data_IF_291516253268
#
_entry.id   IF_291516253268
#
_cell.length_a   1.000
_cell.length_b   1.000
_cell.length_c   1.000
_cell.angle_alpha   90.00
_cell.angle_beta   90.00
_cell.angle_gamma   90.00
#
_symmetry.space_group_name_H-M   'P 1'
#
loop_
_entity.id
_entity.type
_entity.pdbx_description
1 polymer ?
#
# COMPACT_ATOMS: atom_id res chain seq x y z
N UNK A 1 12.19 22.02 1.28
CA UNK A 1 11.31 21.34 1.40
C UNK A 1 11.76 20.16 2.23
N UNK A 2 10.85 20.32 3.58
CA UNK A 2 11.17 18.97 4.78
C UNK A 2 10.25 17.91 3.83
N UNK A 3 10.81 16.48 4.07
CA UNK A 3 9.93 15.30 3.76
C UNK A 3 9.91 14.03 4.11
N UNK A 4 9.17 13.81 5.25
CA UNK A 4 8.70 12.55 5.58
C UNK A 4 7.81 11.43 4.92
N UNK A 5 8.35 10.26 5.09
CA UNK A 5 7.51 9.26 4.34
C UNK A 5 7.51 8.26 5.91
N UNK A 6 5.78 7.91 5.72
CA UNK A 6 5.66 6.81 7.10
C UNK A 6 5.17 5.61 6.27
N UNK A 7 6.07 4.71 6.77
CA UNK A 7 5.71 3.20 6.58
C UNK A 7 5.03 2.80 7.41
N UNK A 8 3.20 2.08 6.96
CA UNK A 8 2.09 1.72 7.44
C UNK A 8 1.73 0.64 7.89
N UNK A 9 2.98 0.02 7.28
CA UNK A 9 2.71 -1.57 7.44
C UNK A 9 3.08 -1.83 9.08
N UNK A 10 2.61 -2.74 9.30
CA UNK A 10 2.11 -3.43 10.51
C UNK A 10 3.34 -4.58 10.54
N UNK A 11 4.27 -4.46 9.53
CA UNK A 11 5.95 -5.27 9.11
C UNK A 11 6.89 -4.34 9.24
N UNK A 12 6.23 -3.01 9.83
CA UNK A 12 7.86 -2.11 9.79
C UNK A 12 8.78 -2.54 8.67
N UNK A 13 10.15 -2.54 9.70
CA UNK A 13 11.49 -2.26 8.67
C UNK A 13 11.68 -4.04 8.57
N UNK A 14 10.52 -5.09 8.77
CA UNK A 14 11.22 -6.67 8.04
C UNK A 14 11.40 -6.81 6.77
N UNK A 15 12.22 -7.77 6.53
CA UNK A 15 12.51 -8.29 5.34
C UNK A 15 11.16 -8.69 4.40
N UNK A 16 10.25 -9.11 4.89
CA UNK A 16 8.91 -9.42 4.46
C UNK A 16 7.93 -8.44 3.95
N UNK A 17 8.35 -6.85 4.34
CA UNK A 17 7.49 -6.13 4.30
C UNK A 17 7.69 -5.36 2.70
N UNK A 18 6.50 -5.68 2.15
CA UNK A 18 6.24 -4.82 0.69
C UNK A 18 6.03 -3.17 0.72
N UNK A 19 5.23 -2.95 1.70
CA UNK A 19 5.37 -1.39 2.05
C UNK A 19 6.59 -1.20 1.97
N UNK A 20 7.95 -1.76 2.57
CA UNK A 20 9.28 -1.16 2.83
C UNK A 20 9.93 -0.97 1.26
N UNK A 21 9.95 -2.29 0.53
CA UNK A 21 10.55 -2.12 -0.76
C UNK A 21 9.48 -1.16 -1.86
N UNK A 22 8.37 -1.07 -1.56
CA UNK A 22 7.53 0.31 -1.99
C UNK A 22 8.19 1.74 -1.45
N UNK A 23 8.72 2.10 -0.44
CA UNK A 23 9.59 3.05 -0.22
C UNK A 23 10.83 3.38 -0.97
N UNK A 24 11.92 1.85 -0.49
CA UNK A 24 13.09 2.06 -0.67
C UNK A 24 13.14 2.10 -2.81
N UNK A 25 12.20 1.75 -2.93
CA UNK A 25 12.48 2.01 -4.98
C UNK A 25 11.53 3.29 -5.03
N UNK A 26 10.97 3.40 -4.31
CA UNK A 26 10.25 5.13 -5.05
C UNK A 26 11.50 6.08 -4.71
N UNK A 27 12.30 5.94 -3.44
CA UNK A 27 13.32 6.89 -3.28
C UNK A 27 14.74 6.64 -3.96
N UNK A 28 15.01 5.18 -4.55
CA UNK A 28 15.77 5.04 -5.16
C UNK A 28 16.85 6.14 -6.21
N UNK A 29 15.97 6.55 -7.00
CA UNK A 29 16.03 7.58 -7.66
C UNK A 29 16.05 9.26 -7.53
N UNK A 30 15.85 9.51 -6.07
CA UNK A 30 15.49 10.52 -5.53
C UNK A 30 16.97 11.41 -4.80
N UNK A 31 17.49 12.57 -5.33
CA UNK A 31 18.67 13.06 -4.25
C UNK A 31 18.18 14.13 -3.21
N UNK A 32 17.25 14.41 -3.01
CA UNK A 32 16.61 15.17 -2.11
C UNK A 32 16.61 14.07 -0.34
N UNK A 33 17.10 15.22 0.79
CA UNK A 33 16.60 14.26 1.89
C UNK A 33 15.63 13.93 2.55
N UNK A 34 15.17 12.88 3.25
CA UNK A 34 13.94 12.59 3.41
C UNK A 34 13.96 11.82 4.68
N UNK A 35 12.91 12.07 5.47
CA UNK A 35 12.79 11.09 6.62
C UNK A 35 11.96 9.54 6.70
N UNK A 36 12.17 8.80 7.29
CA UNK A 36 11.32 7.62 7.45
C UNK A 36 11.23 7.37 8.92
N UNK A 37 9.57 7.03 8.83
CA UNK A 37 9.54 6.43 10.30
C UNK A 37 8.42 5.19 10.45
N UNK A 38 8.33 4.63 11.05
CA UNK A 38 7.18 3.55 11.14
C UNK A 38 6.25 3.62 11.96
N UNK A 39 5.34 3.66 11.43
CA UNK A 39 3.90 3.77 12.33
C UNK A 39 3.52 2.65 13.51
N UNK A 40 4.29 1.18 12.67
CA UNK A 40 4.25 0.42 13.86
C UNK A 40 4.73 0.20 15.04
N UNK A 41 5.56 1.49 15.17
CA UNK A 41 6.90 1.69 16.47
C UNK A 41 6.51 2.80 17.23
N UNK A 42 5.68 3.64 16.67
CA UNK A 42 5.57 4.72 17.60
C UNK A 42 4.36 4.77 17.65
N UNK A 43 4.31 6.02 18.87
CA UNK A 43 2.99 6.74 19.69
C UNK A 43 2.35 7.58 18.54
N UNK A 44 0.77 6.95 18.78
CA UNK A 44 -0.16 7.91 17.22
C UNK A 44 0.09 9.33 17.77
N UNK A 45 -0.02 9.91 18.81
CA UNK A 45 -0.24 11.34 18.97
C UNK A 45 1.50 12.00 19.26
N UNK A 46 2.03 11.57 19.61
CA UNK A 46 3.74 11.92 19.27
C UNK A 46 3.64 12.25 17.70
N UNK A 47 3.32 11.06 17.62
CA UNK A 47 4.17 11.49 15.80
C UNK A 47 3.19 12.01 14.75
N UNK A 48 1.86 12.76 15.45
CA UNK A 48 1.18 13.28 14.42
C UNK A 48 1.73 14.67 15.15
N UNK A 49 2.03 15.18 15.91
CA UNK A 49 2.85 16.34 16.37
C UNK A 49 3.52 16.22 15.70
N UNK A 50 4.57 15.20 15.46
CA UNK A 50 6.36 15.60 15.06
C UNK A 50 6.20 15.47 13.48
N UNK A 51 4.94 15.25 12.78
CA UNK A 51 4.70 15.42 11.34
C UNK A 51 4.24 16.73 10.70
N UNK A 52 3.72 17.20 11.75
CA UNK A 52 3.66 19.12 11.54
C UNK A 52 4.93 20.14 10.76
N UNK A 53 6.16 19.31 11.86
CA UNK A 53 7.29 19.84 11.24
C UNK A 53 7.85 19.82 9.86
N UNK A 54 6.88 18.55 9.12
CA UNK A 54 7.03 18.43 7.56
C UNK A 54 6.42 18.86 6.41
N UNK A 55 6.76 19.64 5.27
CA UNK A 55 6.36 20.06 4.37
C UNK A 55 5.53 19.38 3.49
N UNK A 56 5.76 18.15 3.45
CA UNK A 56 5.65 16.87 2.63
C UNK A 56 5.02 15.81 3.72
N UNK A 57 4.56 14.93 3.31
CA UNK A 57 3.88 13.98 4.32
C UNK A 57 3.60 13.12 3.67
N UNK A 58 4.26 11.82 3.17
CA UNK A 58 3.92 10.61 2.66
C UNK A 58 3.10 9.20 3.28
N UNK A 59 2.24 8.91 2.98
CA UNK A 59 1.87 7.88 3.65
C UNK A 59 1.71 6.47 3.19
N UNK A 60 3.05 5.18 3.17
CA UNK A 60 2.94 4.37 2.35
C UNK A 60 2.92 3.01 3.01
N UNK A 61 1.36 2.40 2.24
CA UNK A 61 0.71 1.23 2.91
C UNK A 61 0.51 0.20 2.18
N UNK A 62 -0.09 -0.78 3.00
CA UNK A 62 -0.85 -2.15 2.43
C UNK A 62 -2.57 -1.96 2.43
N UNK A 63 -2.81 -2.56 1.57
CA UNK A 63 -4.09 -2.04 1.81
C UNK A 63 -5.10 -3.70 2.33
N UNK A 64 -5.65 -3.59 3.81
CA UNK A 64 -6.34 -4.72 3.65
C UNK A 64 -8.10 -4.52 3.33
N UNK A 65 -8.30 -5.28 2.38
CA UNK A 65 -9.76 -5.39 1.56
C UNK A 65 -9.92 -4.07 0.56
N UNK A 66 -10.64 -2.82 1.94
CA UNK A 66 -10.89 -1.78 1.27
C UNK A 66 -10.44 -0.71 2.45
N UNK A 67 -9.33 -1.49 3.37
CA UNK A 67 -9.18 -0.05 4.72
C UNK A 67 -7.47 -0.02 4.37
N UNK A 68 -7.12 1.16 5.79
CA UNK A 68 -5.55 0.82 6.04
C UNK A 68 -5.56 0.04 7.31
N UNK A 69 -4.27 -0.24 7.45
CA UNK A 69 -3.98 -0.69 8.52
C UNK A 69 -4.12 0.16 10.02
N UNK A 70 -4.78 -0.86 11.19
CA UNK A 70 -5.38 0.07 12.41
C UNK A 70 -4.29 0.89 12.90
N UNK A 71 -2.78 0.84 12.93
CA UNK A 71 -2.19 2.16 13.09
C UNK A 71 -2.11 3.04 12.45
N UNK A 72 -2.33 3.23 11.15
CA UNK A 72 -2.75 4.40 10.43
C UNK A 72 -4.08 4.68 10.87
N UNK A 73 -5.05 4.03 10.90
CA UNK A 73 -5.97 4.76 11.32
C UNK A 73 -5.80 5.32 12.89
N UNK A 74 -5.32 4.97 13.31
CA UNK A 74 -4.75 5.40 14.98
C UNK A 74 -4.29 6.77 14.99
N UNK A 75 -3.21 6.79 13.58
CA UNK A 75 -2.29 8.11 13.48
C UNK A 75 -3.41 8.58 12.89
N UNK A 76 -4.02 8.74 12.14
CA UNK A 76 -5.45 9.79 11.34
C UNK A 76 -6.00 10.19 12.66
N UNK A 77 -6.57 9.53 13.50
CA UNK A 77 -7.47 10.12 14.98
C UNK A 77 -6.92 11.33 15.46
N UNK A 78 -5.44 11.12 15.03
CA UNK A 78 -4.55 12.02 16.04
C UNK A 78 -4.03 13.53 15.21
N UNK A 79 -4.12 13.19 13.44
CA UNK A 79 -3.88 14.44 12.89
C UNK A 79 -4.84 15.43 12.71
N UNK A 80 -4.18 16.83 12.92
CA UNK A 80 -4.73 18.10 13.20
C UNK A 80 -4.43 18.84 11.69
N UNK A 81 -5.19 19.66 11.83
CA UNK A 81 -5.53 20.76 10.31
C UNK A 81 -4.05 21.35 10.07
N UNK A 82 -3.62 21.22 8.87
CA UNK A 82 -2.26 22.21 8.34
C UNK A 82 -2.00 23.18 9.20
N UNK A 83 -0.56 23.74 9.32
CA UNK A 83 -0.16 24.79 9.94
C UNK A 83 0.03 25.50 8.60
N UNK A 84 -0.08 25.62 7.78
CA UNK A 84 0.23 26.29 6.72
C UNK A 84 -0.23 25.74 5.18
N UNK A 85 -0.33 26.74 4.25
CA UNK A 85 -1.08 26.23 3.03
C UNK A 85 -0.01 25.84 2.19
N UNK A 86 0.82 25.39 2.28
CA UNK A 86 1.59 25.05 1.64
C UNK A 86 2.43 23.38 2.15
N UNK A 87 1.64 22.83 3.36
CA UNK A 87 1.99 21.38 3.98
C UNK A 87 1.15 20.56 2.78
N UNK A 88 1.87 19.51 2.21
CA UNK A 88 0.96 18.70 1.16
C UNK A 88 1.10 17.32 2.06
N UNK A 89 -0.35 16.40 1.44
CA UNK A 89 -0.33 15.02 2.12
C UNK A 89 0.08 14.16 1.14
N UNK A 90 0.05 12.92 0.61
CA UNK A 90 -0.38 11.63 -0.20
C UNK A 90 -0.15 10.48 0.00
N UNK A 91 -0.26 9.67 -0.91
CA UNK A 91 -0.49 8.10 -0.48
C UNK A 91 0.02 7.72 -1.63
N UNK A 92 0.57 5.78 -0.94
CA UNK A 92 1.08 5.35 -1.93
C UNK A 92 0.53 3.90 -1.33
N UNK A 93 -0.40 3.06 -1.79
CA UNK A 93 -1.03 1.98 -1.61
C UNK A 93 -0.83 0.47 -2.03
N UNK A 94 -0.57 -0.28 -1.39
CA UNK A 94 -0.32 -1.60 -2.32
C UNK A 94 -1.20 -2.70 -2.08
N UNK A 95 -1.90 -3.56 -2.53
CA UNK A 95 -3.00 -4.18 -2.42
C UNK A 95 -2.02 -5.64 -2.79
N UNK A 96 -3.05 -7.36 -1.95
CA UNK A 96 -2.46 -8.35 -2.25
C UNK A 96 -3.65 -8.53 -4.09
N UNK A 97 -4.29 -8.34 -3.54
CA UNK A 97 -5.52 -8.39 -4.74
C UNK A 97 -5.53 -7.76 -5.92
N UNK A 98 -5.35 -8.53 -7.02
CA UNK A 98 -4.65 -7.69 -8.56
C UNK A 98 -5.10 -6.66 -9.05
N UNK A 99 -6.63 -6.38 -8.74
CA UNK A 99 -7.66 -5.34 -9.73
C UNK A 99 -7.35 -4.67 -8.26
N UNK A 100 -7.25 -3.14 -9.38
CA UNK A 100 -7.16 -1.91 -8.27
C UNK A 100 -8.38 -1.06 -7.75
N UNK A 101 -9.78 -1.62 -8.41
CA UNK A 101 -10.93 -1.48 -7.94
C UNK A 101 -11.39 -1.49 -6.34
N UNK A 102 -10.39 -2.52 -5.85
CA UNK A 102 -10.40 -2.62 -3.96
C UNK A 102 -10.20 -1.21 -3.40
N UNK A 103 -9.19 -0.32 -4.08
CA UNK A 103 -8.50 1.20 -3.66
C UNK A 103 -9.40 1.95 -3.90
N UNK A 104 -10.67 1.54 -4.54
CA UNK A 104 -11.48 2.33 -4.92
C UNK A 104 -11.71 3.97 -3.62
N UNK A 105 -12.49 2.92 -2.65
CA UNK A 105 -12.90 3.48 -1.35
C UNK A 105 -11.76 4.67 -0.96
N UNK A 106 -10.73 3.56 -0.40
CA UNK A 106 -9.76 4.26 0.07
C UNK A 106 -8.96 5.52 -0.50
N UNK A 107 -8.88 5.64 -1.76
CA UNK A 107 -8.71 6.63 -2.63
C UNK A 107 -9.52 7.88 -2.29
N UNK A 108 -11.28 8.18 -2.12
CA UNK A 108 -12.03 8.79 -1.90
C UNK A 108 -11.86 8.89 -0.61
N UNK A 109 -11.71 8.15 0.16
CA UNK A 109 -11.65 8.78 1.75
C UNK A 109 -10.24 9.51 2.07
N UNK A 110 -8.86 9.35 1.69
CA UNK A 110 -7.68 10.05 1.89
C UNK A 110 -8.12 11.47 1.09
N UNK A 111 -8.80 11.84 0.00
CA UNK A 111 -9.22 12.94 -0.66
C UNK A 111 -9.59 13.90 0.27
N UNK A 112 -11.12 13.11 0.77
CA UNK A 112 -11.52 13.84 1.44
C UNK A 112 -11.22 14.16 3.05
N UNK A 113 -10.40 13.22 3.61
CA UNK A 113 -9.30 13.43 4.87
C UNK A 113 -8.58 15.08 4.50
N UNK A 114 -7.89 14.85 3.31
CA UNK A 114 -6.91 16.04 2.92
C UNK A 114 -7.50 17.13 2.87
N UNK A 115 -8.45 17.33 2.40
CA UNK A 115 -9.28 18.53 2.73
C UNK A 115 -9.85 19.14 3.52
N UNK A 116 -10.29 17.70 4.75
CA UNK A 116 -11.00 18.14 5.86
C UNK A 116 -9.76 18.52 6.68
N UNK A 117 -8.74 18.44 6.64
CA UNK A 117 -7.72 18.93 7.50
C UNK A 117 -6.68 19.91 7.09
N UNK A 118 -7.24 20.07 5.48
CA UNK A 118 -6.41 21.38 5.27
C UNK A 118 -5.18 20.98 4.49
N UNK A 119 -5.13 20.06 4.14
CA UNK A 119 -3.43 19.86 3.36
C UNK A 119 -3.64 19.87 1.63
N UNK A 120 -2.88 20.32 1.48
CA UNK A 120 -2.70 19.92 -0.44
C UNK A 120 -2.67 18.71 -0.48
N UNK A 121 -3.56 17.80 -1.26
CA UNK A 121 -3.59 16.28 -1.51
C UNK A 121 -3.02 16.12 -2.86
N UNK A 122 -1.89 15.54 -2.69
CA UNK A 122 -0.96 15.30 -3.72
C UNK A 122 -1.76 13.84 -4.82
N UNK A 123 -2.40 13.07 -4.59
CA UNK A 123 -3.02 12.26 -4.78
C UNK A 123 -2.91 10.99 -3.94
N UNK A 124 -3.55 9.55 -4.46
CA UNK A 124 -3.09 8.67 -4.02
C UNK A 124 -2.67 7.33 -5.46
N UNK A 125 -1.70 7.19 -5.01
CA UNK A 125 -1.18 5.90 -6.21
C UNK A 125 -1.36 4.85 -5.62
N UNK A 126 -2.05 3.93 -6.34
CA UNK A 126 -2.34 2.37 -6.00
C UNK A 126 -2.02 1.37 -6.98
N UNK A 127 -1.33 -0.02 -6.17
CA UNK A 127 -0.84 -1.24 -6.96
C UNK A 127 -1.55 -2.63 -6.16
N UNK A 128 -2.25 -2.80 -7.32
CA UNK A 128 -2.92 -4.85 -6.59
C UNK A 128 -2.12 -5.36 -7.30
N UNK A 129 -1.98 -6.63 -6.70
CA UNK A 129 -0.98 -7.77 -6.75
C UNK A 129 0.18 -7.71 -6.41
N UNK A 130 0.44 -7.46 -5.12
CA UNK A 130 1.82 -6.98 -4.52
C UNK A 130 2.07 -7.78 -3.65
N UNK A 131 1.29 -8.79 -3.08
CA UNK A 131 1.09 -10.00 -1.98
C UNK A 131 2.60 -10.63 -2.36
N UNK A 132 3.25 -10.66 -3.28
CA UNK A 132 4.09 -11.92 -3.64
C UNK A 132 5.84 -10.94 -3.62
N UNK A 133 5.91 -9.88 -3.61
CA UNK A 133 6.66 -8.95 -4.10
C UNK A 133 8.27 -9.47 -3.36
N UNK A 134 8.19 -9.68 -2.02
CA UNK A 134 9.31 -9.63 -1.09
C UNK A 134 9.78 -11.11 -1.52
N UNK A 135 8.81 -12.08 -1.99
CA UNK A 135 9.34 -13.14 -1.79
C UNK A 135 10.20 -13.94 -3.58
N UNK A 136 9.66 -12.52 -4.43
CA UNK A 136 9.98 -13.08 -5.97
C UNK A 136 10.19 -11.36 -6.45
N UNK A 137 11.74 -10.79 -6.28
CA UNK A 137 11.62 -9.69 -6.81
C UNK A 137 12.27 -9.52 -8.07
N UNK A 138 12.62 -10.61 -8.56
CA UNK A 138 13.20 -10.45 -9.86
C UNK A 138 12.09 -10.52 -10.82
N UNK A 139 10.51 -10.75 -10.49
CA UNK A 139 9.52 -10.07 -11.71
C UNK A 139 8.89 -9.65 -11.15
N UNK A 140 9.38 -8.40 -9.96
CA UNK A 140 8.65 -6.87 -10.07
C UNK A 140 9.60 -5.42 -10.62
N UNK A 141 10.58 -5.86 -11.72
CA UNK A 141 11.67 -5.46 -12.06
C UNK A 141 10.83 -4.00 -12.46
N UNK A 142 10.17 -4.34 -13.17
CA UNK A 142 8.85 -3.07 -14.17
C UNK A 142 8.71 -2.41 -13.07
N UNK A 143 7.82 -2.73 -11.96
CA UNK A 143 7.39 -2.26 -11.17
C UNK A 143 8.23 -1.09 -10.24
N UNK A 144 9.61 -1.80 -10.04
CA UNK A 144 10.65 -0.97 -9.41
C UNK A 144 11.08 0.19 -9.83
N UNK A 145 11.32 -0.43 -11.68
CA UNK A 145 11.24 0.71 -12.23
C UNK A 145 10.46 1.99 -12.32
N UNK A 146 9.27 1.41 -12.40
CA UNK A 146 7.94 2.61 -12.63
C UNK A 146 7.95 3.79 -11.17
N UNK A 147 8.23 2.45 -9.67
CA UNK A 147 8.86 3.54 -8.54
C UNK A 147 9.74 4.41 -8.90
N UNK A 148 10.93 4.22 -9.38
CA UNK A 148 11.85 4.97 -8.91
C UNK A 148 11.79 6.08 -10.26
N UNK A 149 11.13 5.83 -11.26
CA UNK A 149 10.42 6.80 -12.21
C UNK A 149 9.97 8.27 -11.30
N UNK A 150 8.95 7.34 -10.53
CA UNK A 150 7.80 8.33 -10.08
C UNK A 150 8.72 9.25 -8.90
N UNK A 151 9.23 8.57 -8.22
CA UNK A 151 10.16 9.49 -7.09
C UNK A 151 10.71 10.40 -8.04
N UNK A 152 11.69 9.95 -8.68
CA UNK A 152 12.45 10.87 -9.64
C UNK A 152 11.82 11.92 -9.88
N UNK A 153 10.21 12.07 -10.70
CA UNK A 153 9.13 13.02 -10.98
C UNK A 153 8.67 13.98 -9.96
N UNK A 154 8.48 13.15 -8.86
CA UNK A 154 7.98 13.80 -7.59
C UNK A 154 9.26 14.55 -7.25
N UNK A 155 10.19 14.51 -6.96
CA UNK A 155 10.94 15.38 -6.68
C UNK A 155 11.57 16.27 -7.41
N UNK A 156 11.37 16.43 -8.87
CA UNK A 156 11.45 17.68 -10.12
C UNK A 156 9.77 18.22 -9.97
N UNK A 157 8.89 17.97 -10.13
CA UNK A 157 7.68 18.90 -9.80
C UNK A 157 6.78 18.15 -8.55
N UNK A 158 7.29 18.19 -7.48
CA UNK A 158 6.26 18.06 -6.03
C UNK A 158 5.02 17.25 -6.14
N UNK A 159 4.53 16.72 -7.40
CA UNK A 159 3.58 15.77 -7.79
C UNK A 159 3.56 13.99 -8.61
N UNK A 160 2.88 13.52 -8.10
CA UNK A 160 2.70 12.25 -8.79
C UNK A 160 2.54 11.92 -9.95
N UNK A 161 3.29 11.66 -10.89
CA UNK A 161 3.60 11.53 -12.54
C UNK A 161 1.75 10.79 -12.88
N UNK A 162 0.89 11.77 -13.80
CA UNK A 162 -0.36 10.82 -14.00
C UNK A 162 -0.33 9.72 -15.10
N UNK A 163 0.52 9.33 -15.53
CA UNK A 163 1.12 8.16 -16.48
C UNK A 163 1.20 7.13 -15.75
N UNK A 164 2.64 7.08 -15.04
CA UNK A 164 2.95 6.11 -14.29
C UNK A 164 1.75 5.79 -13.45
N UNK A 165 1.08 6.58 -12.66
CA UNK A 165 0.33 5.86 -11.27
C UNK A 165 -0.98 5.31 -12.08
N UNK A 166 -1.58 6.13 -13.37
CA UNK A 166 -2.52 5.41 -14.03
C UNK A 166 -2.15 3.90 -14.53
N UNK A 167 -0.51 3.70 -14.74
CA UNK A 167 -0.33 2.58 -15.67
C UNK A 167 0.26 1.72 -13.98
N UNK A 168 0.56 1.93 -13.28
CA UNK A 168 0.50 0.93 -12.31
C UNK A 168 -0.93 0.93 -11.61
N UNK A 169 -2.06 1.80 -11.20
CA UNK A 169 -3.65 0.96 -10.82
C UNK A 169 -3.93 -0.08 -11.89
N UNK A 170 -3.09 -0.30 -13.15
CA UNK A 170 -3.94 -1.23 -13.86
C UNK A 170 -3.47 -2.76 -13.27
N UNK A 171 -4.50 -4.03 -13.39
CA UNK A 171 -6.09 -3.19 -14.33
C UNK A 171 -6.56 -2.92 -13.15
N UNK A 172 -7.31 -2.00 -13.61
CA UNK A 172 -8.88 -1.45 -12.22
C UNK A 172 -9.86 -2.23 -12.13
N UNK A 173 -10.51 -3.34 -13.02
CA UNK A 173 -10.93 -4.57 -13.01
C UNK A 173 -10.56 -6.02 -14.55
N UNK A 174 -10.32 -6.95 -14.09
CA UNK A 174 -10.44 -7.70 -15.20
C UNK A 174 -11.88 -7.97 -16.33
N UNK A 175 -11.28 -7.58 -17.27
CA UNK A 175 -11.94 -7.93 -18.77
C UNK A 175 -12.68 -9.48 -18.45
N UNK A 176 -13.54 -9.28 -19.58
CA UNK A 176 -14.15 -10.84 -19.60
C UNK A 176 -13.39 -11.79 -20.17
N UNK A 177 -12.03 -10.95 -20.86
CA UNK A 177 -11.18 -12.32 -21.07
C UNK A 177 -10.02 -12.98 -20.35
N UNK A 178 -9.45 -11.67 -19.66
CA UNK A 178 -8.82 -11.97 -18.29
C UNK A 178 -9.20 -12.62 -17.29
N UNK A 179 -11.03 -13.04 -16.82
CA UNK A 179 -11.64 -13.44 -16.00
C UNK A 179 -11.61 -14.89 -16.43
N UNK A 180 -11.83 -15.32 -17.88
CA UNK A 180 -12.22 -16.82 -18.74
C UNK A 180 -10.79 -17.40 -18.24
N UNK A 181 -9.72 -16.59 -18.40
CA UNK A 181 -8.11 -17.44 -18.40
C UNK A 181 -7.69 -17.19 -16.94
N UNK A 182 -8.38 -16.85 -16.24
CA UNK A 182 -8.65 -16.80 -14.55
C UNK A 182 -9.28 -18.15 -14.17
N UNK A 183 -10.54 -18.26 -14.92
CA UNK A 183 -11.27 -19.78 -14.95
C UNK A 183 -10.93 -21.09 -14.70
N UNK A 184 -10.08 -20.54 -16.39
CA UNK A 184 -8.84 -22.30 -16.67
C UNK A 184 -8.04 -21.90 -15.77
N UNK A 185 -7.42 -21.40 -15.30
CA UNK A 185 -5.73 -21.71 -14.42
C UNK A 185 -6.54 -21.83 -13.29
N UNK A 186 -7.76 -21.62 -12.61
CA UNK A 186 -8.39 -22.20 -11.45
C UNK A 186 -8.52 -23.69 -11.57
N UNK A 187 -9.44 -24.16 -12.23
CA UNK A 187 -9.67 -25.80 -12.31
C UNK A 187 -8.44 -26.64 -12.62
N UNK A 188 -6.83 -26.01 -13.07
CA UNK A 188 -5.84 -26.60 -12.80
C UNK A 188 -5.05 -26.88 -11.68
N UNK A 189 -5.58 -25.86 -10.58
CA UNK A 189 -5.24 -25.40 -9.51
C UNK A 189 -4.26 -24.47 -9.34
N UNK A 190 -4.18 -24.12 -9.68
CA UNK A 190 -2.67 -23.22 -9.89
C UNK A 190 -3.04 -21.26 -9.40
N UNK A 191 -4.27 -21.15 -9.10
CA UNK A 191 -4.59 -19.77 -8.78
C UNK A 191 -4.37 -20.07 -7.33
N UNK A 192 -4.00 -20.87 -6.51
CA UNK A 192 -3.62 -21.16 -5.39
C UNK A 192 -2.21 -21.75 -5.08
N UNK A 193 -1.37 -22.25 -5.91
CA UNK A 193 -0.47 -22.77 -5.80
C UNK A 193 0.74 -22.14 -4.70
N UNK A 194 0.59 -20.35 -4.87
CA UNK A 194 1.69 -20.29 -3.44
C UNK A 194 1.38 -20.35 -2.51
N UNK A 195 -0.26 -19.90 -2.17
CA UNK A 195 -0.84 -20.09 -0.63
C UNK A 195 -0.55 -21.25 -0.34
N UNK A 196 -1.19 -22.30 -1.29
CA UNK A 196 -1.34 -24.11 -0.98
C UNK A 196 0.52 -24.65 -0.51
N UNK A 197 1.21 -23.60 -1.09
CA UNK A 197 3.11 -24.40 -1.03
C UNK A 197 3.11 -23.39 0.77
N UNK A 198 2.57 -22.21 1.22
CA UNK A 198 2.83 -21.81 2.07
C UNK A 198 2.01 -22.61 2.88
N UNK A 199 0.74 -22.99 2.67
CA UNK A 199 0.07 -23.75 3.59
C UNK A 199 0.71 -25.09 3.91
N UNK A 200 1.61 -26.02 2.69
CA UNK A 200 2.18 -26.97 3.40
C UNK A 200 3.44 -26.99 3.90
N UNK A 201 4.05 -25.67 3.78
CA UNK A 201 5.47 -25.68 4.75
C UNK A 201 5.17 -25.44 6.30
N UNK A 202 3.89 -25.60 6.33
CA UNK A 202 3.17 -25.04 8.32
C UNK A 202 2.43 -26.17 8.74
N UNK A 203 2.03 -27.38 8.10
CA UNK A 203 1.64 -28.30 8.54
C UNK A 203 -0.08 -27.93 8.52
N UNK A 204 -0.78 -27.00 7.29
CA UNK A 204 -1.90 -26.47 7.64
C UNK A 204 -2.88 -26.49 6.52
N UNK A 205 -2.07 -27.16 5.42
CA UNK A 205 -2.90 -27.28 4.21
C UNK A 205 -4.40 -27.91 4.40
N UNK A 206 -4.28 -29.12 5.07
CA UNK A 206 -5.87 -30.04 5.52
C UNK A 206 -6.83 -29.03 6.15
N UNK A 207 -6.37 -28.01 7.29
CA UNK A 207 -6.69 -27.03 7.74
C UNK A 207 -7.08 -25.94 7.27
N UNK A 208 -6.88 -25.81 5.71
CA UNK A 208 -7.22 -24.73 4.74
C UNK A 208 -8.70 -23.98 5.08
N UNK A 209 -9.72 -24.98 5.07
CA UNK A 209 -11.03 -24.49 4.96
C UNK A 209 -11.69 -24.85 6.30
N UNK A 210 -10.92 -24.71 7.76
CA UNK A 210 -11.55 -24.93 9.03
C UNK A 210 -12.22 -23.75 9.18
N UNK A 211 -13.56 -23.63 9.72
CA UNK A 211 -14.18 -22.96 9.74
C UNK A 211 -14.73 -23.01 11.45
N UNK A 212 -13.99 -22.63 12.34
CA UNK A 212 -14.01 -22.77 13.74
C UNK A 212 -15.05 -22.10 14.25
N UNK A 213 -15.43 -21.03 14.17
CA UNK A 213 -16.42 -19.87 14.71
C UNK A 213 -17.91 -21.12 13.97
N UNK A 214 -17.83 -22.08 13.88
CA UNK A 214 -19.05 -22.83 13.26
C UNK A 214 -19.39 -23.23 14.72
N UNK A 215 -20.24 -23.97 15.41
CA UNK A 215 -21.07 -24.98 15.97
C UNK A 215 -20.87 -26.00 15.08
N UNK A 216 -20.34 -27.04 15.79
CA UNK A 216 -20.79 -28.18 15.43
C UNK A 216 -22.25 -28.68 15.39
N UNK A 217 -23.06 -28.73 14.43
CA UNK A 217 -24.56 -29.17 14.10
C UNK A 217 -24.60 -30.60 14.94
N UNK A 218 -25.00 -30.99 15.98
CA UNK A 218 -25.16 -32.30 15.95
C UNK A 218 -26.18 -33.04 15.28
N UNK A 219 -25.74 -33.67 14.58
CA UNK A 219 -27.11 -34.07 13.74
C UNK A 219 -27.78 -35.28 14.86
#
# INVERSE_FOLDING_TARGET
MKMIILNGSPKANSKSSNTEIFIHHFTSAMKMKYEVKYIATEEPKELAQYIKTFDTILIVMPLYIHAMPSGVMKLIEHLESSCSNNQSIGFIVQAGFPESAHEKFVREYFEELAKRLHYQYLGTVVKGGSAFIYRRPKHFKKLYKSLADLGRIFEETHAFDKKITQKLAKPYQFNKFALWQLRLIDKIGLVNYEWNAILRQNNALEHALNQPFLEEVKK
#
